data_IF_116771735933
#
_entry.id   IF_116771735933
#
_cell.length_a   1.000
_cell.length_b   1.000
_cell.length_c   1.000
_cell.angle_alpha   90.00
_cell.angle_beta   90.00
_cell.angle_gamma   90.00
#
_symmetry.space_group_name_H-M   'P 1'
#
loop_
_entity.id
_entity.type
_entity.pdbx_description
1 polymer ?
#
# COMPACT_ATOMS: atom_id res chain seq x y z
N UNK A 1 46.79 -26.91 52.07
CA UNK A 1 45.79 -26.70 52.54
C UNK A 1 45.62 -24.95 52.81
N UNK A 2 44.51 -24.54 52.43
CA UNK A 2 43.09 -24.73 52.20
C UNK A 2 42.46 -23.98 50.81
N UNK A 3 41.61 -24.74 50.27
CA UNK A 3 40.81 -24.56 49.62
C UNK A 3 39.26 -25.01 50.77
N UNK A 4 38.21 -24.29 50.98
CA UNK A 4 37.32 -24.22 49.77
C UNK A 4 36.33 -23.26 50.10
N UNK A 5 35.32 -22.75 49.14
CA UNK A 5 33.84 -22.64 48.46
C UNK A 5 33.47 -21.48 49.57
N UNK A 6 32.71 -20.28 49.43
CA UNK A 6 31.49 -20.36 49.68
C UNK A 6 31.09 -18.91 49.35
N UNK A 7 30.52 -18.94 47.73
CA UNK A 7 30.04 -17.92 46.54
C UNK A 7 28.45 -18.42 45.98
N UNK A 8 28.32 -19.43 46.90
CA UNK A 8 27.26 -20.24 45.99
C UNK A 8 25.27 -19.80 46.88
N UNK A 9 25.33 -19.07 47.31
CA UNK A 9 23.74 -19.08 48.36
C UNK A 9 23.60 -17.62 48.63
N UNK A 10 24.13 -16.77 47.27
CA UNK A 10 23.81 -15.13 47.75
C UNK A 10 23.44 -14.34 46.31
N UNK A 11 23.56 -15.42 45.64
CA UNK A 11 22.59 -14.50 44.05
C UNK A 11 21.49 -13.08 45.04
N UNK A 12 20.72 -13.74 45.94
CA UNK A 12 19.74 -12.29 46.04
C UNK A 12 20.53 -11.23 46.62
N UNK A 13 22.06 -11.31 47.47
CA UNK A 13 22.25 -10.15 48.09
C UNK A 13 23.48 -9.25 47.26
N UNK A 14 23.52 -9.62 45.92
CA UNK A 14 24.48 -8.77 44.83
C UNK A 14 23.35 -7.90 44.21
N UNK A 15 23.38 -6.97 44.93
CA UNK A 15 22.86 -5.33 44.56
C UNK A 15 23.32 -5.13 43.07
N UNK A 16 24.52 -5.43 42.73
CA UNK A 16 25.03 -5.07 41.39
C UNK A 16 24.49 -5.93 40.17
N UNK A 17 23.38 -7.05 40.91
CA UNK A 17 22.69 -8.05 39.51
C UNK A 17 21.46 -7.31 39.02
N UNK A 18 20.54 -6.71 40.56
CA UNK A 18 18.97 -6.36 40.45
C UNK A 18 18.86 -5.93 39.09
N UNK A 19 19.73 -5.02 38.64
CA UNK A 19 19.44 -3.78 37.66
C UNK A 19 19.03 -4.58 36.44
N UNK A 20 20.12 -5.33 36.30
CA UNK A 20 20.31 -6.33 35.08
C UNK A 20 18.97 -7.20 34.69
N UNK A 21 18.82 -8.06 35.99
CA UNK A 21 17.50 -8.25 35.93
C UNK A 21 16.00 -7.85 35.79
N UNK A 22 15.97 -6.36 36.36
CA UNK A 22 15.05 -5.58 36.22
C UNK A 22 14.81 -5.23 34.64
N UNK A 23 16.11 -4.71 33.53
CA UNK A 23 15.78 -4.22 32.55
C UNK A 23 15.88 -6.12 31.40
N UNK A 24 16.12 -6.92 32.16
CA UNK A 24 16.00 -8.32 31.26
C UNK A 24 14.46 -8.54 31.32
N UNK A 25 13.75 -8.31 31.91
CA UNK A 25 11.83 -7.91 32.05
C UNK A 25 11.68 -7.00 30.63
N UNK A 26 12.00 -5.97 31.10
CA UNK A 26 11.49 -4.69 30.36
C UNK A 26 11.81 -4.58 29.02
N UNK A 27 13.27 -5.18 28.28
CA UNK A 27 13.76 -5.21 27.29
C UNK A 27 12.65 -5.54 26.30
N UNK A 28 12.12 -7.12 26.53
CA UNK A 28 11.39 -7.93 25.59
C UNK A 28 10.38 -6.56 24.95
N UNK A 29 9.87 -6.24 25.69
CA UNK A 29 8.16 -5.77 26.31
C UNK A 29 8.53 -4.15 25.25
N UNK A 30 9.93 -3.79 25.64
CA UNK A 30 10.20 -2.59 24.74
C UNK A 30 10.71 -2.84 23.22
N UNK A 31 11.26 -3.74 23.01
CA UNK A 31 11.29 -4.34 21.83
C UNK A 31 10.24 -4.49 20.90
N UNK A 32 9.17 -5.10 21.43
CA UNK A 32 8.25 -5.14 20.62
C UNK A 32 7.47 -4.02 20.77
N UNK A 33 7.15 -3.49 21.18
CA UNK A 33 7.08 -1.90 21.00
C UNK A 33 7.41 -0.78 20.15
N UNK A 34 9.08 -1.26 20.34
CA UNK A 34 10.12 -0.36 19.28
C UNK A 34 9.62 -0.69 17.66
N UNK A 35 9.49 -2.23 17.40
CA UNK A 35 9.69 -3.08 16.44
C UNK A 35 7.85 -3.26 15.81
N UNK A 36 7.00 -2.99 16.78
CA UNK A 36 5.37 -2.45 16.08
C UNK A 36 5.86 -0.85 15.74
N UNK A 37 6.21 -0.10 16.21
CA UNK A 37 6.22 1.19 15.65
C UNK A 37 6.60 1.52 14.82
N UNK A 38 7.85 0.75 14.51
CA UNK A 38 8.67 0.95 13.52
C UNK A 38 7.70 0.45 12.17
N UNK A 39 7.33 -1.01 12.41
CA UNK A 39 6.44 -1.70 10.93
C UNK A 39 5.16 -0.77 10.82
N UNK A 40 4.55 -0.38 12.05
CA UNK A 40 3.31 0.51 11.66
C UNK A 40 3.68 1.72 11.13
N UNK A 41 4.82 2.69 11.11
CA UNK A 41 5.54 3.49 10.27
C UNK A 41 5.96 3.66 8.98
N UNK A 42 6.13 2.15 8.60
CA UNK A 42 6.51 1.51 7.46
C UNK A 42 4.93 1.40 6.50
N UNK A 43 4.15 1.00 7.62
CA UNK A 43 3.08 0.63 6.87
C UNK A 43 1.92 2.14 6.28
N UNK A 44 2.30 2.97 7.09
CA UNK A 44 1.41 4.16 6.82
C UNK A 44 2.13 4.95 5.51
N UNK A 45 3.45 4.71 5.68
CA UNK A 45 4.53 5.50 4.34
C UNK A 45 3.80 4.44 3.31
N UNK A 46 3.63 3.10 3.01
CA UNK A 46 3.78 2.40 2.13
C UNK A 46 2.01 2.54 1.93
N UNK A 47 0.84 2.68 2.38
CA UNK A 47 -0.05 3.06 2.18
C UNK A 47 0.03 3.96 1.52
N UNK A 48 0.31 5.60 2.15
CA UNK A 48 0.55 7.04 1.50
C UNK A 48 0.90 6.57 -0.15
N UNK A 49 1.90 5.92 -0.47
CA UNK A 49 2.67 5.87 -1.57
C UNK A 49 1.93 5.14 -2.68
N UNK A 50 0.60 4.22 -2.03
CA UNK A 50 -0.36 3.82 -2.67
C UNK A 50 -1.06 4.24 -3.19
N UNK A 51 -1.87 5.30 -2.42
CA UNK A 51 -2.89 6.54 -2.41
C UNK A 51 -2.35 7.11 -3.41
N UNK A 52 -0.62 7.83 -3.67
CA UNK A 52 -0.39 8.64 -4.46
C UNK A 52 -1.06 8.49 -5.77
N UNK A 53 0.05 6.97 -5.77
CA UNK A 53 0.00 6.21 -7.20
C UNK A 53 -1.23 5.94 -7.78
N UNK A 54 -2.36 5.61 -7.14
CA UNK A 54 -3.74 5.21 -7.65
C UNK A 54 -4.15 6.75 -8.38
N UNK A 55 -3.53 8.02 -7.65
CA UNK A 55 -4.38 8.80 -7.92
C UNK A 55 -3.97 9.91 -8.83
N UNK A 56 -2.32 9.51 -8.86
CA UNK A 56 -1.70 9.69 -10.60
C UNK A 56 -2.23 8.86 -11.89
N UNK A 57 -2.17 7.41 -11.44
CA UNK A 57 -3.08 6.55 -12.15
C UNK A 57 -4.49 7.00 -13.04
N UNK A 58 -5.32 7.46 -11.73
CA UNK A 58 -6.57 7.93 -12.67
C UNK A 58 -6.99 9.47 -13.31
N UNK A 59 -5.98 11.04 -12.63
CA UNK A 59 -5.49 11.52 -13.60
C UNK A 59 -5.20 11.19 -14.52
N UNK A 60 -4.02 10.25 -14.87
CA UNK A 60 -3.46 10.08 -16.05
C UNK A 60 -4.41 9.49 -16.93
N UNK A 61 -5.70 8.32 -16.33
CA UNK A 61 -6.61 7.88 -16.78
C UNK A 61 -7.58 8.95 -17.67
N UNK A 62 -7.89 9.58 -17.00
CA UNK A 62 -8.60 10.60 -17.54
C UNK A 62 -8.86 11.65 -18.56
N UNK A 63 -7.21 12.08 -18.52
CA UNK A 63 -7.00 12.37 -19.61
C UNK A 63 -6.66 11.41 -21.21
N UNK A 64 -6.40 10.06 -21.07
CA UNK A 64 -6.13 9.21 -21.85
C UNK A 64 -7.33 8.08 -22.50
N UNK A 65 -8.48 8.06 -21.67
CA UNK A 65 -9.75 7.37 -22.83
C UNK A 65 -10.43 8.53 -22.87
N UNK A 66 -11.51 8.34 -23.84
CA UNK A 66 -12.27 8.97 -24.85
C UNK A 66 -13.47 9.20 -24.19
N UNK A 67 -14.16 10.64 -24.29
CA UNK A 67 -15.20 10.90 -23.91
C UNK A 67 -16.50 10.39 -23.71
N UNK A 68 -16.49 9.33 -24.70
CA UNK A 68 -17.49 8.20 -25.46
C UNK A 68 -17.81 6.96 -24.05
N UNK A 69 -18.89 7.71 -23.43
CA UNK A 69 -19.22 5.99 -22.63
C UNK A 69 -20.29 5.07 -23.04
N UNK A 70 -19.47 4.12 -23.04
CA UNK A 70 -20.22 2.91 -24.14
C UNK A 70 -20.52 1.27 -23.26
N UNK A 71 -19.89 1.51 -22.07
CA UNK A 71 -20.20 0.55 -21.21
C UNK A 71 -19.53 0.77 -19.88
N UNK A 72 -20.18 -0.13 -18.79
CA UNK A 72 -19.31 -0.11 -17.32
C UNK A 72 -18.45 -1.44 -17.61
N UNK A 73 -17.52 -1.13 -17.56
CA UNK A 73 -16.34 -1.90 -17.86
C UNK A 73 -14.80 -2.37 -17.06
N UNK A 74 -14.40 -3.17 -16.48
CA UNK A 74 -12.91 -3.44 -15.87
C UNK A 74 -12.51 -3.30 -17.67
N UNK A 75 -11.54 -2.32 -17.91
CA UNK A 75 -9.96 -2.60 -18.97
C UNK A 75 -9.24 -3.39 -18.47
N UNK A 76 -8.86 -4.09 -19.32
CA UNK A 76 -7.83 -4.87 -18.72
C UNK A 76 -7.09 -5.01 -19.69
N UNK A 77 -7.39 -4.77 -21.36
CA UNK A 77 -6.64 -4.67 -22.50
C UNK A 77 -6.07 -3.55 -23.14
N UNK A 78 -6.68 -2.44 -22.97
CA UNK A 78 -6.52 -1.38 -23.68
C UNK A 78 -4.29 -0.56 -23.43
N UNK A 79 -3.99 -0.08 -24.30
CA UNK A 79 -3.00 0.68 -23.86
C UNK A 79 -2.84 1.25 -23.18
N UNK A 80 -4.10 2.55 -22.55
CA UNK A 80 -4.34 3.22 -21.85
C UNK A 80 -4.17 2.27 -20.69
N UNK A 81 -4.79 1.20 -19.93
CA UNK A 81 -5.01 -0.02 -19.22
C UNK A 81 -3.26 -0.63 -18.69
N UNK A 82 -2.75 -0.67 -19.57
CA UNK A 82 -1.31 -0.99 -19.55
C UNK A 82 -0.74 -0.28 -19.19
N UNK A 83 -0.87 1.46 -19.21
CA UNK A 83 -0.04 2.81 -18.98
C UNK A 83 -0.34 3.18 -18.08
N UNK A 84 -1.36 2.83 -17.59
CA UNK A 84 -1.76 3.19 -16.22
C UNK A 84 -1.20 2.34 -15.25
N UNK A 85 -1.78 1.10 -15.40
CA UNK A 85 -0.65 -0.36 -14.31
C UNK A 85 0.54 0.17 -14.30
N UNK A 86 1.17 0.18 -15.24
CA UNK A 86 2.65 0.59 -15.23
C UNK A 86 2.86 2.08 -14.14
N UNK A 87 2.08 2.52 -14.57
CA UNK A 87 2.55 4.80 -14.22
C UNK A 87 2.10 3.83 -12.60
N UNK A 88 0.97 3.31 -12.05
CA UNK A 88 1.05 3.25 -10.81
C UNK A 88 1.78 2.55 -10.07
N UNK A 89 2.14 1.55 -10.33
CA UNK A 89 3.30 0.29 -10.24
C UNK A 89 4.71 0.78 -10.14
N UNK A 90 5.13 1.76 -10.77
CA UNK A 90 6.61 2.02 -11.43
C UNK A 90 6.94 3.39 -11.61
N UNK A 91 5.92 4.51 -11.35
CA UNK A 91 6.03 5.53 -11.67
C UNK A 91 6.33 5.87 -13.40
N UNK A 92 6.49 5.17 -13.98
CA UNK A 92 6.59 4.97 -15.53
C UNK A 92 5.76 4.59 -16.44
N UNK A 93 4.93 5.01 -17.81
CA UNK A 93 4.40 4.53 -18.85
C UNK A 93 4.65 3.33 -19.55
N UNK A 94 6.16 3.19 -19.24
CA UNK A 94 7.00 2.18 -19.92
C UNK A 94 7.14 0.56 -19.41
N UNK A 95 7.16 -0.44 -19.78
CA UNK A 95 7.60 -1.61 -18.94
C UNK A 95 8.84 -1.86 -18.72
N UNK A 96 9.15 -2.05 -17.23
CA UNK A 96 10.26 -2.04 -16.91
C UNK A 96 10.88 -1.39 -15.84
N UNK A 97 10.64 -0.13 -15.46
CA UNK A 97 10.25 0.78 -14.12
C UNK A 97 10.57 -0.44 -12.83
N UNK A 98 11.15 0.25 -11.73
CA UNK A 98 11.29 -0.03 -10.62
C UNK A 98 10.38 0.19 -9.92
N UNK A 99 10.06 -1.07 -9.20
CA UNK A 99 8.65 -0.99 -8.34
C UNK A 99 8.56 0.20 -7.52
N UNK A 100 7.56 1.00 -7.37
CA UNK A 100 7.75 1.95 -5.68
C UNK A 100 7.46 1.41 -4.50
N UNK A 101 7.01 0.56 -4.30
CA UNK A 101 6.81 -0.15 -3.05
C UNK A 101 7.99 -1.78 -3.24
N UNK A 102 8.16 -2.04 -2.18
CA UNK A 102 8.66 -3.47 -2.27
C UNK A 102 7.82 -4.56 -2.64
N UNK A 103 8.14 -5.59 -3.63
CA UNK A 103 7.06 -6.79 -3.33
C UNK A 103 6.40 -6.31 -4.34
N UNK A 104 5.62 -5.41 -4.84
CA UNK A 104 4.57 -4.99 -5.82
C UNK A 104 4.86 -5.14 -7.44
N UNK A 105 5.52 -6.15 -7.54
CA UNK A 105 5.59 -7.02 -9.04
C UNK A 105 4.15 -7.54 -9.59
N UNK A 106 3.27 -7.59 -9.08
CA UNK A 106 2.01 -7.76 -10.01
C UNK A 106 1.00 -7.27 -10.47
N UNK A 107 1.24 -6.83 -11.76
CA UNK A 107 0.42 -5.89 -12.34
C UNK A 107 -0.90 -5.99 -12.36
N UNK A 108 -1.54 -7.14 -11.68
CA UNK A 108 -2.76 -7.94 -11.68
C UNK A 108 -3.31 -7.38 -10.65
N UNK A 109 -2.63 -7.50 -9.50
CA UNK A 109 -3.24 -6.33 -8.57
C UNK A 109 -4.15 -4.94 -8.16
N UNK A 110 -3.87 -4.36 -9.74
CA UNK A 110 -4.41 -3.22 -10.18
C UNK A 110 -5.36 -3.40 -11.15
N UNK A 111 -6.48 -3.04 -11.01
CA UNK A 111 -7.74 -2.67 -11.53
C UNK A 111 -7.91 -1.31 -12.10
N UNK A 112 -8.04 -1.27 -13.52
CA UNK A 112 -8.63 0.03 -14.10
C UNK A 112 -10.23 -0.40 -14.38
N UNK A 113 -11.36 0.17 -14.16
CA UNK A 113 -12.46 0.50 -14.02
C UNK A 113 -13.00 1.83 -14.48
N UNK A 114 -13.89 1.71 -15.81
CA UNK A 114 -14.50 2.96 -16.32
C UNK A 114 -15.99 2.59 -15.53
N UNK A 115 -17.04 3.69 -15.48
CA UNK A 115 -18.28 3.38 -15.24
C UNK A 115 -18.77 5.16 -15.65
N UNK A 116 -19.98 4.37 -16.19
CA UNK A 116 -20.84 5.80 -16.87
C UNK A 116 -22.10 6.26 -16.03
N UNK A 117 -21.64 7.36 -15.30
CA UNK A 117 -22.65 8.26 -14.89
C UNK A 117 -24.13 8.98 -15.50
N UNK A 118 -24.79 8.46 -14.95
CA UNK A 118 -25.89 9.30 -15.49
C UNK A 118 -27.13 9.70 -15.02
N UNK A 119 -26.58 9.76 -13.97
CA UNK A 119 -27.32 10.66 -13.12
C UNK A 119 -27.63 12.15 -12.86
N UNK A 120 -27.09 12.67 -13.71
CA UNK A 120 -26.97 14.64 -14.02
C UNK A 120 -26.95 14.89 -15.36
N UNK A 121 -27.07 15.99 -15.46
CA UNK A 121 -27.44 16.66 -16.57
C UNK A 121 -26.13 17.26 -17.09
N UNK A 122 -24.88 16.18 -18.06
CA UNK A 122 -24.27 16.72 -18.04
C UNK A 122 -23.87 17.23 -19.73
N UNK A 123 -24.95 17.27 -19.96
CA UNK A 123 -24.78 18.21 -21.65
C UNK A 123 -24.54 19.91 -21.62
N UNK A 124 -23.03 19.75 -21.11
CA UNK A 124 -22.62 21.45 -20.99
C UNK A 124 -20.92 21.34 -21.07
N UNK A 125 -20.22 22.35 -21.44
CA UNK A 125 -19.13 22.08 -21.46
C UNK A 125 -18.12 21.41 -22.23
N UNK A 126 -17.15 20.85 -21.89
CA UNK A 126 -16.76 19.30 -22.55
C UNK A 126 -17.74 18.41 -22.48
N UNK A 127 -18.45 18.02 -22.21
CA UNK A 127 -19.39 16.89 -21.88
C UNK A 127 -20.74 17.19 -23.18
N UNK A 128 -20.61 18.40 -23.63
CA UNK A 128 -21.39 18.68 -24.60
C UNK A 128 -21.52 17.20 -25.72
N UNK A 129 -22.66 17.02 -25.97
CA UNK A 129 -23.24 16.02 -26.94
C UNK A 129 -22.81 14.49 -26.58
N UNK A 130 -22.77 13.98 -25.39
CA UNK A 130 -22.13 13.15 -25.04
C UNK A 130 -23.67 12.46 -23.85
N UNK A 131 -24.46 11.48 -25.01
CA UNK A 131 -25.22 11.05 -24.61
C UNK A 131 -25.90 10.07 -23.55
N UNK A 132 -24.31 9.16 -23.35
CA UNK A 132 -24.65 7.97 -22.49
C UNK A 132 -24.28 7.96 -20.86
N UNK A 133 -23.87 9.53 -20.82
CA UNK A 133 -23.70 9.58 -19.46
C UNK A 133 -21.91 10.28 -19.26
N UNK A 134 -21.63 10.74 -18.05
CA UNK A 134 -20.28 10.90 -18.08
C UNK A 134 -19.02 9.78 -18.27
N UNK A 135 -18.38 9.07 -18.31
CA UNK A 135 -17.12 8.27 -17.84
C UNK A 135 -16.55 8.51 -17.19
N UNK A 136 -16.59 7.58 -15.46
CA UNK A 136 -15.35 7.64 -14.85
C UNK A 136 -14.71 6.63 -14.25
N UNK A 137 -13.48 7.39 -14.38
CA UNK A 137 -12.65 6.17 -14.56
C UNK A 137 -11.86 6.23 -12.67
N UNK A 138 -12.45 4.97 -12.41
CA UNK A 138 -11.62 4.27 -11.07
C UNK A 138 -10.75 3.46 -11.03
N UNK A 139 -9.64 3.93 -10.46
CA UNK A 139 -8.43 3.20 -10.58
C UNK A 139 -8.23 2.65 -9.09
N UNK A 140 -7.76 1.02 -8.96
CA UNK A 140 -7.92 0.55 -7.96
C UNK A 140 -6.79 -0.40 -7.26
N UNK A 141 -5.78 -0.53 -6.41
CA UNK A 141 -5.00 -1.03 -5.89
C UNK A 141 -4.54 -1.96 -4.84
N UNK A 142 -4.38 -3.22 -4.76
CA UNK A 142 -4.28 -4.14 -3.89
C UNK A 142 -3.17 -4.68 -3.76
N UNK A 143 -2.29 -4.12 -2.51
CA UNK A 143 -0.65 -4.45 -2.85
C UNK A 143 -0.49 -5.15 -1.61
N UNK A 144 0.52 -6.36 -1.28
CA UNK A 144 0.53 -7.12 -0.45
C UNK A 144 1.45 -6.38 0.45
N UNK A 145 1.28 -6.01 1.65
CA UNK A 145 2.38 -5.52 2.73
C UNK A 145 2.80 -6.51 3.82
N UNK A 146 4.47 -6.52 3.33
CA UNK A 146 5.10 -7.40 4.40
C UNK A 146 5.44 -7.06 5.78
N UNK A 147 4.59 -7.17 6.81
CA UNK A 147 5.52 -7.01 8.09
C UNK A 147 6.39 -7.58 8.56
N UNK A 148 6.77 -6.93 9.23
CA UNK A 148 8.60 -7.53 9.76
C UNK A 148 7.96 -8.30 11.18
N UNK A 149 6.94 -8.47 11.29
CA UNK A 149 6.35 -9.57 12.72
C UNK A 149 6.19 -11.43 11.32
N UNK A 150 5.73 -10.66 10.62
CA UNK A 150 5.41 -11.46 9.48
C UNK A 150 6.86 -12.53 8.97
N UNK A 151 7.68 -11.81 8.98
CA UNK A 151 9.22 -11.87 8.45
C UNK A 151 9.76 -12.71 9.27
N UNK A 152 9.67 -12.07 10.89
CA UNK A 152 10.20 -13.13 11.86
C UNK A 152 9.53 -14.19 12.44
N UNK A 153 8.27 -14.79 12.00
CA UNK A 153 7.59 -16.39 12.02
C UNK A 153 6.32 -15.79 13.00
N UNK A 154 6.39 -14.53 13.88
CA UNK A 154 5.23 -14.06 14.76
C UNK A 154 3.76 -13.95 14.17
N UNK A 155 3.25 -13.89 13.41
CA UNK A 155 1.92 -14.48 12.42
C UNK A 155 2.60 -14.54 10.94
N UNK A 156 1.71 -15.15 10.89
CA UNK A 156 1.52 -15.64 8.74
C UNK A 156 -0.17 -14.92 8.44
N UNK A 157 -0.39 -14.14 9.42
CA UNK A 157 -1.38 -12.66 8.56
C UNK A 157 -1.00 -12.15 7.41
N UNK A 158 -1.52 -12.20 6.62
CA UNK A 158 -1.23 -11.04 5.37
C UNK A 158 -2.06 -9.98 5.40
N UNK A 159 -1.38 -8.72 5.48
CA UNK A 159 -2.26 -7.69 4.90
C UNK A 159 -1.98 -6.77 3.48
N UNK A 160 -2.89 -6.30 3.41
CA UNK A 160 -3.20 -5.55 2.13
C UNK A 160 -3.21 -4.17 2.24
N UNK A 161 -2.39 -3.17 1.45
CA UNK A 161 -2.75 -2.19 1.30
C UNK A 161 -3.73 -1.79 -0.18
N UNK A 162 -5.04 -1.40 0.82
CA UNK A 162 -5.87 -1.02 -0.04
C UNK A 162 -6.25 0.78 -0.84
N UNK A 163 -5.76 0.83 -1.89
CA UNK A 163 -6.02 2.13 -2.76
C UNK A 163 -7.17 2.56 -3.49
N UNK A 164 -7.88 3.03 -3.77
CA UNK A 164 -9.06 3.39 -4.61
C UNK A 164 -8.91 5.05 -4.80
N UNK A 165 -9.23 5.56 -6.24
CA UNK A 165 -8.94 6.85 -6.32
C UNK A 165 -10.01 6.89 -7.90
N UNK A 166 -10.74 7.95 -8.02
CA UNK A 166 -11.63 8.28 -9.07
C UNK A 166 -11.30 9.54 -10.15
N UNK A 167 -11.36 9.60 -11.36
CA UNK A 167 -11.84 10.94 -11.94
C UNK A 167 -12.51 10.97 -12.83
N UNK A 168 -12.77 11.75 -12.81
CA UNK A 168 -13.86 12.12 -14.42
C UNK A 168 -12.93 12.08 -15.49
N UNK A 169 -13.62 11.56 -16.75
CA UNK A 169 -12.47 11.46 -18.17
C UNK A 169 -12.87 12.94 -18.87
N UNK A 170 -12.29 13.44 -19.03
CA UNK A 170 -11.89 15.04 -20.23
C UNK A 170 -11.59 14.70 -21.17
N UNK A 171 -11.22 13.12 -21.91
CA UNK A 171 -10.93 13.17 -23.35
C UNK A 171 -9.16 12.85 -23.62
N UNK A 172 -8.85 12.69 -24.67
CA UNK A 172 -7.66 11.96 -25.30
C UNK A 172 -7.42 12.68 -26.22
#
# INVERSE_FOLDING_TARGET
MTHPSSCMTSVLRCRRGSAAVEMALIVPVFLFLAFGAVDLGNYFLSEHAVVVAVRDGARYAARRYPLACTATTNDTTSTTAMEVRNLVRTNTIASGGQMRINNWSDASTITVAISCNTSGTYNTGIYTGVTNGVPIVTVTASVPYTSLFNAFGFTTASVNLNAQAQASVMGA
#
